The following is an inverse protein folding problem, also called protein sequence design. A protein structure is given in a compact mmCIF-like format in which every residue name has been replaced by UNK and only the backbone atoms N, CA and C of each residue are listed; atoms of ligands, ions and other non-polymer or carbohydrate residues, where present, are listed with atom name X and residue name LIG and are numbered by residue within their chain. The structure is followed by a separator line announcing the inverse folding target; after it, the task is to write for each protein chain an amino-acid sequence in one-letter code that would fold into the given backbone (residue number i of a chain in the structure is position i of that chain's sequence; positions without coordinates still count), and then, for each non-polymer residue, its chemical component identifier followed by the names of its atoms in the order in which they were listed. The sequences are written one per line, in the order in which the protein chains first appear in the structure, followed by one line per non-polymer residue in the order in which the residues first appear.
data_IF_863297122023
#
_entry.id   IF_863297122023
#
_cell.length_a   1.000
_cell.length_b   1.000
_cell.length_c   1.000
_cell.angle_alpha   90.00
_cell.angle_beta   90.00
_cell.angle_gamma   90.00
#
_symmetry.space_group_name_H-M   'P 1'
#
loop_
_entity.id
_entity.type
_entity.pdbx_description
1 polymer ?
#
# COMPACT_ATOMS: atom_id res chain seq x y z
N UNK A 1 -15.65 7.45 20.69
CA UNK A 1 -14.62 7.64 21.14
C UNK A 1 -13.92 7.59 19.48
N UNK A 2 -13.12 8.25 19.21
CA UNK A 2 -12.17 8.37 17.83
C UNK A 2 -11.36 6.86 17.45
N UNK A 3 -11.56 6.47 16.97
CA UNK A 3 -10.48 5.22 16.70
C UNK A 3 -9.06 5.87 15.73
N UNK A 4 -7.81 5.36 15.83
CA UNK A 4 -6.58 5.43 15.02
C UNK A 4 -6.94 5.75 13.88
N UNK A 5 -7.97 4.60 12.99
CA UNK A 5 -8.11 4.51 11.57
C UNK A 5 -9.39 5.44 11.22
N UNK A 6 -10.13 6.05 11.97
CA UNK A 6 -10.97 6.75 12.35
C UNK A 6 -10.18 8.49 12.00
N UNK A 7 -8.94 8.63 12.58
CA UNK A 7 -8.05 9.55 12.21
C UNK A 7 -7.71 9.68 11.24
N UNK A 8 -6.80 8.77 10.82
CA UNK A 8 -6.56 8.30 10.06
C UNK A 8 -7.03 8.55 8.49
N UNK A 9 -8.28 8.34 8.47
CA UNK A 9 -9.60 8.43 7.39
C UNK A 9 -9.36 10.15 6.95
N UNK A 10 -10.00 10.90 8.28
CA UNK A 10 -9.73 12.18 8.61
C UNK A 10 -8.52 13.37 8.30
N UNK A 11 -7.50 12.77 8.09
CA UNK A 11 -5.82 12.89 7.65
C UNK A 11 -5.60 13.23 6.39
N UNK A 12 -6.50 11.87 5.63
CA UNK A 12 -6.17 11.98 4.27
C UNK A 12 -7.54 12.12 3.64
N UNK A 13 -8.61 12.30 4.27
CA UNK A 13 -9.95 13.35 3.67
C UNK A 13 -10.40 11.82 2.95
N UNK A 14 -10.34 10.82 3.13
CA UNK A 14 -10.41 9.84 2.31
C UNK A 14 -11.34 8.45 3.13
N UNK A 15 -11.96 7.63 3.00
CA UNK A 15 -12.39 6.42 3.31
C UNK A 15 -11.19 5.19 3.21
N UNK A 16 -10.78 4.83 3.95
CA UNK A 16 -10.38 3.58 3.27
C UNK A 16 -11.03 2.26 2.95
N UNK A 17 -10.28 1.85 1.65
CA UNK A 17 -11.08 0.69 1.14
C UNK A 17 -11.43 -0.31 2.50
N UNK A 18 -12.81 -0.83 2.54
CA UNK A 18 -13.13 -1.56 3.06
C UNK A 18 -12.07 -2.59 3.72
N UNK A 19 -11.97 -3.55 3.07
CA UNK A 19 -10.97 -4.80 3.53
C UNK A 19 -9.92 -4.40 4.29
N UNK A 20 -9.11 -3.09 3.35
CA UNK A 20 -7.95 -2.90 4.02
C UNK A 20 -8.21 -1.95 5.28
N UNK A 21 -8.69 -1.62 5.42
CA UNK A 21 -9.51 -0.80 6.97
C UNK A 21 -9.77 -2.04 8.03
N UNK A 22 -10.26 -3.15 7.62
CA UNK A 22 -10.53 -4.10 8.20
C UNK A 22 -9.24 -5.12 8.83
N UNK A 23 -7.92 -4.86 7.84
CA UNK A 23 -6.59 -5.85 7.85
C UNK A 23 -6.11 -4.68 8.76
N UNK A 24 -6.19 -3.57 8.36
CA UNK A 24 -5.31 -3.10 10.22
C UNK A 24 -5.93 -3.05 11.42
N UNK A 25 -7.35 -3.38 11.51
CA UNK A 25 -8.40 -3.37 12.68
C UNK A 25 -7.70 -4.45 12.96
N UNK A 26 -7.38 -5.86 12.38
CA UNK A 26 -7.43 -7.05 12.94
C UNK A 26 -5.54 -7.38 13.36
N UNK A 27 -5.41 -6.61 12.24
CA UNK A 27 -3.38 -7.25 12.40
C UNK A 27 -2.43 -5.78 12.81
N UNK A 28 -3.12 -4.95 12.28
CA UNK A 28 -2.73 -3.53 12.27
C UNK A 28 -1.17 -3.82 12.00
N UNK A 29 -1.35 -3.79 10.36
CA UNK A 29 -0.13 -4.24 9.65
C UNK A 29 0.16 -5.66 9.63
N UNK A 30 1.54 -6.28 9.52
CA UNK A 30 1.85 -7.27 9.57
C UNK A 30 2.54 -7.94 8.19
N UNK A 31 3.62 -8.16 7.94
CA UNK A 31 4.26 -8.85 6.74
C UNK A 31 3.49 -10.32 6.53
N UNK A 32 2.60 -10.35 5.63
CA UNK A 32 1.99 -11.91 5.35
C UNK A 32 3.19 -13.18 5.10
N UNK A 33 2.88 -14.16 5.59
CA UNK A 33 4.15 -15.48 5.28
C UNK A 33 4.29 -15.35 4.01
N UNK A 34 3.65 -15.64 3.15
CA UNK A 34 3.59 -15.29 1.12
C UNK A 34 3.77 -13.79 1.14
N UNK A 35 5.22 -13.24 -0.03
CA UNK A 35 5.58 -12.17 0.21
C UNK A 35 6.06 -12.18 -1.18
N UNK A 36 5.55 -12.85 -2.24
CA UNK A 36 6.03 -12.46 -3.77
C UNK A 36 4.67 -11.84 -4.13
N UNK A 37 4.94 -11.00 -5.40
CA UNK A 37 3.93 -9.89 -5.96
C UNK A 37 4.60 -10.27 -7.09
N UNK A 38 3.31 -11.14 -7.99
CA UNK A 38 3.76 -10.55 -9.37
C UNK A 38 2.52 -9.81 -10.21
N UNK A 39 3.28 -9.05 -11.25
CA UNK A 39 2.87 -7.88 -12.51
C UNK A 39 3.39 -8.17 -13.47
N UNK A 40 2.37 -6.82 -14.17
CA UNK A 40 2.59 -7.01 -15.57
C UNK A 40 3.49 -5.46 -15.38
N UNK A 41 4.50 -5.40 -16.09
CA UNK A 41 5.18 -4.35 -16.13
C UNK A 41 5.70 -3.93 -17.91
N UNK A 42 5.15 -2.69 -18.51
CA UNK A 42 5.02 -2.82 -19.70
C UNK A 42 4.87 -4.18 -20.55
N UNK A 43 3.67 -4.78 -20.48
CA UNK A 43 3.65 -5.97 -21.39
C UNK A 43 4.23 -7.40 -21.09
N UNK A 44 5.53 -7.08 -20.08
CA UNK A 44 5.74 -8.34 -19.14
C UNK A 44 5.91 -8.72 -17.70
N UNK A 45 5.89 -9.72 -17.67
CA UNK A 45 5.67 -10.56 -16.55
C UNK A 45 6.93 -9.45 -15.70
N UNK A 46 6.69 -9.39 -14.56
CA UNK A 46 7.68 -9.11 -13.69
C UNK A 46 7.24 -9.10 -12.24
N UNK A 47 7.98 -8.94 -10.63
CA UNK A 47 7.47 -9.72 -9.93
C UNK A 47 8.58 -8.88 -8.53
N UNK A 48 8.48 -8.62 -7.16
CA UNK A 48 9.02 -8.31 -6.13
C UNK A 48 8.60 -8.70 -4.91
N UNK A 49 9.22 -8.65 -4.47
CA UNK A 49 9.47 -9.14 -2.61
C UNK A 49 9.14 -8.48 -1.57
N UNK A 50 7.63 -8.65 -1.56
CA UNK A 50 6.88 -7.67 -0.28
C UNK A 50 8.07 -7.46 0.93
N UNK A 51 8.42 -6.34 1.63
CA UNK A 51 9.09 -6.15 2.61
C UNK A 51 8.05 -6.35 4.11
N UNK A 52 7.27 -5.46 3.65
CA UNK A 52 6.05 -4.84 4.81
C UNK A 52 4.96 -4.49 4.44
N UNK A 53 4.16 -4.56 4.70
CA UNK A 53 2.41 -3.83 5.18
C UNK A 53 2.82 -2.96 6.72
N UNK A 54 2.51 -1.78 6.60
CA UNK A 54 2.23 -0.82 7.28
C UNK A 54 1.30 -0.34 8.57
N UNK A 55 1.62 -0.91 9.73
CA UNK A 55 0.71 -0.28 10.83
C UNK A 55 0.67 0.89 10.98
N UNK A 56 -0.52 1.34 12.18
CA UNK A 56 -0.74 2.51 12.53
C UNK A 56 -0.11 2.79 13.72
N UNK A 57 0.58 3.57 14.03
CA UNK A 57 0.87 4.00 15.45
C UNK A 57 2.09 2.92 15.97
N UNK A 58 2.99 2.36 14.99
CA UNK A 58 4.15 1.70 15.98
C UNK A 58 5.05 2.20 16.60
N UNK A 59 6.03 1.31 17.21
CA UNK A 59 6.80 2.15 18.17
C UNK A 59 8.06 2.58 17.33
N UNK A 60 8.01 2.07 15.90
CA UNK A 60 9.09 2.00 15.10
C UNK A 60 8.73 2.58 13.61
N UNK A 61 9.50 3.06 13.38
CA UNK A 61 9.20 4.60 11.84
C UNK A 61 9.08 3.50 10.73
N UNK A 62 10.12 2.48 10.52
CA UNK A 62 10.38 1.48 9.63
C UNK A 62 9.16 0.79 8.54
N UNK A 63 8.06 0.76 9.76
CA UNK A 63 6.69 -0.05 9.48
C UNK A 63 5.58 0.82 9.68
N UNK A 64 6.01 1.89 9.75
CA UNK A 64 4.74 2.74 10.47
C UNK A 64 3.83 3.76 9.23
N UNK A 65 2.94 3.66 9.05
CA UNK A 65 1.34 4.22 8.19
C UNK A 65 2.16 5.67 8.16
N UNK A 66 2.06 6.17 9.31
CA UNK A 66 1.95 7.55 9.31
C UNK A 66 3.46 8.38 8.96
N UNK A 67 4.47 7.55 9.74
CA UNK A 67 5.92 7.69 8.95
C UNK A 67 6.04 7.82 7.43
N UNK A 68 5.66 7.13 6.99
CA UNK A 68 5.32 6.90 5.10
C UNK A 68 4.53 7.81 4.57
N UNK A 69 3.62 8.11 5.10
CA UNK A 69 2.39 9.24 4.55
C UNK A 69 3.19 10.77 4.76
N UNK A 70 4.38 10.92 5.83
CA UNK A 70 4.44 12.39 6.14
C UNK A 70 5.65 12.37 4.97
N UNK A 71 6.89 11.36 4.62
CA UNK A 71 8.23 11.18 3.76
C UNK A 71 7.47 10.91 2.55
N UNK A 72 6.61 10.53 2.05
CA UNK A 72 6.55 9.80 0.57
C UNK A 72 4.80 10.42 -0.04
N UNK A 73 3.77 10.68 1.20
CA UNK A 73 2.38 11.47 0.82
C UNK A 73 2.21 12.84 0.01
N UNK A 74 3.59 13.32 -0.64
CA UNK A 74 3.42 14.64 -0.81
C UNK A 74 4.05 14.25 -2.37
N UNK A 75 4.56 12.90 -2.21
CA UNK A 75 5.03 12.69 -4.14
C UNK A 75 4.07 11.52 -4.49
N UNK A 76 3.39 11.31 -3.68
CA UNK A 76 1.72 10.38 -3.99
C UNK A 76 1.10 11.34 -3.69
N UNK A 77 0.41 11.46 -4.83
CA UNK A 77 -0.97 12.49 -5.69
C UNK A 77 -1.88 11.88 -4.03
N UNK A 78 -2.71 13.53 -3.86
CA UNK A 78 -3.87 13.27 -2.90
C UNK A 78 -4.81 11.74 -2.76
N UNK A 79 -4.60 10.86 -3.93
CA UNK A 79 -5.57 9.92 -4.18
C UNK A 79 -4.92 8.67 -3.74
N UNK A 80 -3.56 8.85 -3.39
CA UNK A 80 -3.10 7.98 -3.11
C UNK A 80 -2.25 7.59 -1.34
N UNK A 81 -1.74 6.20 -1.23
CA UNK A 81 -1.22 5.96 0.11
C UNK A 81 -0.08 4.54 -0.33
N UNK A 82 0.75 5.06 0.27
CA UNK A 82 1.56 3.70 0.86
C UNK A 82 1.06 2.98 1.96
N UNK A 83 1.01 1.78 1.51
CA UNK A 83 0.70 0.66 2.11
C UNK A 83 1.60 -0.23 2.98
N UNK A 84 2.58 -0.12 1.81
CA UNK A 84 4.23 -0.97 2.20
C UNK A 84 4.94 -0.52 1.35
N UNK A 85 5.99 -1.83 1.55
CA UNK A 85 7.36 -1.61 0.80
C UNK A 85 7.93 -3.08 0.41
N UNK A 86 8.73 -3.31 -0.70
CA UNK A 86 8.98 -4.40 -1.36
C UNK A 86 10.42 -4.21 -0.98
N UNK A 87 10.99 -5.47 -1.09
CA UNK A 87 12.75 -5.53 -0.36
C UNK A 87 13.45 -4.06 -0.85
N UNK A 88 13.46 -3.95 -2.34
CA UNK A 88 13.74 -2.92 -2.73
C UNK A 88 14.01 -1.48 -2.67
N UNK A 89 12.87 -0.98 -1.68
CA UNK A 89 12.28 -0.03 -1.26
C UNK A 89 11.10 0.57 -2.01
N UNK A 90 10.85 0.53 -3.14
CA UNK A 90 9.68 0.37 -3.52
C UNK A 90 8.72 0.37 -2.80
N UNK A 91 7.25 1.50 -3.23
CA UNK A 91 6.33 1.28 -2.51
C UNK A 91 5.11 0.68 -3.01
N UNK A 92 4.75 -0.59 -2.12
CA UNK A 92 2.89 -0.79 -1.82
C UNK A 92 2.04 0.42 -2.24
N UNK A 93 0.95 0.84 -2.84
CA UNK A 93 0.13 1.63 -2.64
C UNK A 93 -0.90 1.57 -3.08
N UNK A 94 -2.31 1.89 -1.86
CA UNK A 94 -3.63 1.63 -2.74
C UNK A 94 -4.39 3.53 -3.10
N UNK A 95 -4.68 2.96 -4.13
CA UNK A 95 -5.77 4.15 -4.21
C UNK A 95 -7.07 4.56 -3.26
N UNK A 96 -7.04 5.59 -2.85
CA UNK A 96 -8.24 6.43 -1.73
C UNK A 96 -8.81 7.11 -2.53
N UNK A 97 -8.97 7.35 -3.59
CA UNK A 97 -9.69 8.22 -4.48
C UNK A 97 -10.20 7.92 -5.55
N UNK A 98 -10.54 8.79 -6.84
CA UNK A 98 -10.92 8.72 -8.43
C UNK A 98 -11.26 7.27 -9.01
N UNK A 99 -11.01 7.14 -9.93
CA UNK A 99 -11.26 5.71 -10.95
C UNK A 99 -10.85 4.24 -10.64
N UNK A 100 -9.79 4.65 -9.99
CA UNK A 100 -8.89 3.61 -9.62
C UNK A 100 -8.96 3.06 -8.03
N UNK A 101 -10.03 4.22 -7.05
CA UNK A 101 -10.25 3.50 -6.11
C UNK A 101 -9.95 2.18 -5.47
N UNK A 102 -9.59 2.13 -4.40
CA UNK A 102 -9.64 0.26 -4.14
C UNK A 102 -8.23 -0.65 -4.73
N UNK A 103 -7.94 -0.16 -5.65
CA UNK A 103 -6.90 -1.12 -6.60
C UNK A 103 -5.69 -0.75 -6.24
N UNK A 104 -4.83 -1.83 -6.04
CA UNK A 104 -3.34 -1.71 -5.63
C UNK A 104 -2.38 -1.70 -6.44
N UNK A 105 -1.39 -0.62 -6.32
CA UNK A 105 -0.17 -0.59 -7.28
C UNK A 105 1.19 -1.35 -6.40
N UNK A 106 2.35 -1.64 -7.52
CA UNK A 106 3.79 -0.74 -7.48
C UNK A 106 4.09 0.12 -7.60
N UNK A 107 4.82 1.07 -7.18
CA UNK A 107 5.44 2.24 -7.18
C UNK A 107 6.87 1.94 -7.20
N UNK A 108 7.21 1.65 -8.60
CA UNK A 108 8.87 1.94 -9.00
C UNK A 108 9.48 3.30 -8.64
N UNK A 109 10.03 3.11 -7.55
CA UNK A 109 10.52 4.57 -7.15
C UNK A 109 11.65 5.51 -7.74
N UNK A 110 12.24 4.53 -9.01
CA UNK A 110 13.52 5.17 -9.39
C UNK A 110 13.34 5.82 -10.85
N UNK A 111 11.41 6.07 -10.87
CA UNK A 111 10.68 6.89 -12.45
C UNK A 111 10.10 7.46 -11.93
N UNK A 112 9.31 8.66 -12.71
CA UNK A 112 8.43 9.60 -12.82
C UNK A 112 6.73 8.62 -12.05
N UNK A 113 6.27 9.28 -11.04
CA UNK A 113 4.79 8.63 -10.55
C UNK A 113 3.80 8.14 -11.80
N UNK A 114 3.70 9.04 -12.87
CA UNK A 114 2.83 8.83 -13.96
C UNK A 114 3.44 7.35 -14.99
N UNK A 115 4.70 7.01 -14.66
CA UNK A 115 5.51 5.44 -15.27
C UNK A 115 5.63 4.74 -14.46
N UNK A 116 5.93 4.55 -12.90
CA UNK A 116 6.38 3.95 -12.48
C UNK A 116 5.59 3.16 -11.75
N UNK A 117 3.67 3.86 -11.58
CA UNK A 117 2.59 2.88 -11.49
C UNK A 117 2.19 1.53 -11.96
N UNK A 118 2.33 0.26 -11.12
CA UNK A 118 2.05 -0.99 -12.27
C UNK A 118 0.79 -1.03 -11.01
N UNK A 119 -0.27 -1.70 -11.86
CA UNK A 119 -1.62 -1.88 -11.00
C UNK A 119 -1.01 -3.73 -11.00
N UNK A 120 -1.26 -3.96 -9.55
CA UNK A 120 -0.65 -5.34 -8.89
C UNK A 120 -2.22 -6.20 -8.33
N UNK A 121 -2.88 -5.49 -8.09
CA UNK A 121 -4.14 -6.24 -7.68
C UNK A 121 -5.57 -4.93 -8.24
N UNK A 122 -7.04 -5.62 -8.36
CA UNK A 122 -7.93 -4.97 -8.43
C UNK A 122 -8.82 -4.24 -6.91
N UNK A 123 -8.24 -4.85 -6.06
CA UNK A 123 -8.21 -4.89 -4.81
C UNK A 123 -7.52 -5.06 -3.44
N UNK A 124 -7.45 -4.52 -2.29
CA UNK A 124 -6.41 -5.30 -1.39
C UNK A 124 -6.78 -6.39 -0.76
N UNK A 125 -8.00 -6.95 -1.03
CA UNK A 125 -8.10 -7.91 -0.38
C UNK A 125 -7.54 -9.22 -1.94
N UNK A 126 -7.74 -9.26 -2.94
CA UNK A 126 -7.40 -9.50 -4.38
C UNK A 126 -5.81 -9.58 -4.32
N UNK A 127 -4.99 -8.12 -3.86
CA UNK A 127 -4.07 -8.15 -3.54
C UNK A 127 -3.24 -9.33 -2.43
N UNK A 128 -3.84 -9.61 -1.27
CA UNK A 128 -3.89 -10.61 -0.35
C UNK A 128 -3.77 -11.90 -0.64
N UNK A 129 -4.81 -12.29 -1.46
CA UNK A 129 -5.03 -13.61 -2.30
C UNK A 129 -4.05 -14.11 -3.17
N UNK A 130 -3.35 -12.81 -3.78
CA UNK A 130 -2.68 -13.45 -5.13
C UNK A 130 -1.28 -13.20 -4.59
N UNK A 131 -0.94 -13.18 -3.06
CA UNK A 131 0.89 -13.46 -2.58
C UNK A 131 0.85 -15.00 -2.59
N UNK A 132 2.04 -15.14 -3.66
CA UNK A 132 2.67 -16.52 -3.52
C UNK A 132 3.94 -16.79 -3.04
N UNK A 133 4.25 -17.98 -2.15
CA UNK A 133 5.36 -17.94 -1.70
C UNK A 133 6.88 -17.61 -2.64
N UNK A 134 7.70 -16.95 -2.15
CA UNK A 134 8.77 -16.78 -2.89
C UNK A 134 10.25 -16.88 -2.75
#
# INVERSE_FOLDING_TARGET
MTTPLDLLERVLDARLPPAYRDWLAKRNGQTPENRLVTFTQNGRESSTTLHALYAVNTKHTYNDLWYFHANFGQDLRPWYLSIGSDDGGNQIVIALKGPNHGKVFFRDHEVPLDVGMHIIAPSFEAFLAGLTTG
#
